data_IF_159206694016
#
_entry.id   IF_159206694016
#
_cell.length_a   1.000
_cell.length_b   1.000
_cell.length_c   1.000
_cell.angle_alpha   90.00
_cell.angle_beta   90.00
_cell.angle_gamma   90.00
#
_symmetry.space_group_name_H-M   'P 1'
#
loop_
_entity.id
_entity.type
_entity.pdbx_description
1 polymer ?
#
# COMPACT_ATOMS: atom_id res chain seq x y z
N UNK A 1 -8.31 5.79 12.92
CA UNK A 1 -9.58 4.81 13.64
C UNK A 1 -8.59 3.83 15.24
N UNK A 2 -7.13 3.55 14.86
CA UNK A 2 -6.81 2.56 15.72
C UNK A 2 -6.04 3.53 16.96
N UNK A 3 -5.50 4.75 16.55
CA UNK A 3 -5.20 5.41 17.44
C UNK A 3 -5.95 6.37 18.55
N UNK A 4 -7.19 6.30 18.31
CA UNK A 4 -8.13 6.93 19.06
C UNK A 4 -8.62 5.68 20.02
N UNK A 5 -8.86 4.74 19.43
CA UNK A 5 -9.83 3.03 19.71
C UNK A 5 -8.77 2.28 21.03
N UNK A 6 -7.56 2.05 20.01
CA UNK A 6 -6.70 1.15 20.37
C UNK A 6 -5.82 1.12 21.45
N UNK A 7 -5.25 2.80 21.26
CA UNK A 7 -3.64 3.48 21.57
C UNK A 7 -4.55 4.14 22.89
N UNK A 8 -5.59 5.02 23.05
CA UNK A 8 -6.49 5.57 23.80
C UNK A 8 -5.35 7.23 23.72
N UNK A 9 -5.34 7.07 21.86
CA UNK A 9 -4.71 8.37 21.67
C UNK A 9 -5.40 9.37 21.35
N UNK A 10 -4.48 10.78 21.37
CA UNK A 10 -5.73 11.83 21.32
C UNK A 10 -5.62 12.30 19.91
N UNK A 11 -6.66 12.99 19.43
CA UNK A 11 -6.38 13.47 18.51
C UNK A 11 -4.95 13.91 17.49
N UNK A 12 -4.06 14.66 18.73
CA UNK A 12 -2.46 14.70 18.13
C UNK A 12 -1.63 13.62 18.00
N UNK A 13 -2.09 12.21 18.05
CA UNK A 13 -0.90 11.45 18.15
C UNK A 13 -1.65 10.85 16.83
N UNK A 14 -3.14 10.81 16.51
CA UNK A 14 -3.69 10.99 14.91
C UNK A 14 -2.66 11.72 14.09
N UNK A 15 -2.88 12.66 14.08
CA UNK A 15 -1.88 13.27 13.11
C UNK A 15 -0.41 13.29 13.48
N UNK A 16 -0.06 12.93 14.24
CA UNK A 16 1.24 12.49 13.97
C UNK A 16 1.60 11.34 12.79
N UNK A 17 0.73 10.19 13.55
CA UNK A 17 0.76 9.01 12.19
C UNK A 17 0.23 9.76 10.90
N UNK A 18 -0.28 10.44 10.50
CA UNK A 18 -0.71 10.74 9.26
C UNK A 18 0.48 11.91 8.75
N UNK A 19 0.93 12.53 9.43
CA UNK A 19 2.00 13.33 8.88
C UNK A 19 3.22 11.97 8.72
N UNK A 20 3.69 11.40 9.40
CA UNK A 20 4.45 10.39 9.31
C UNK A 20 4.36 9.21 7.99
N UNK A 21 3.20 8.94 7.81
CA UNK A 21 2.74 8.78 6.48
C UNK A 21 2.46 9.08 5.71
N UNK A 22 2.25 10.35 5.52
CA UNK A 22 2.82 11.69 4.01
C UNK A 22 4.39 11.54 3.91
N UNK A 23 5.14 11.87 5.16
CA UNK A 23 6.31 11.97 5.21
C UNK A 23 7.10 10.63 4.60
N UNK A 24 6.80 9.35 4.79
CA UNK A 24 7.08 8.25 4.07
C UNK A 24 6.83 8.37 2.22
N UNK A 25 5.53 8.45 2.06
CA UNK A 25 5.31 8.84 0.65
C UNK A 25 6.13 9.81 0.18
N UNK A 26 6.33 10.47 0.25
CA UNK A 26 7.22 11.68 0.37
C UNK A 26 8.37 11.68 -0.22
N UNK A 27 9.45 10.58 0.75
CA UNK A 27 10.45 9.78 0.90
C UNK A 27 10.39 8.93 -0.68
N UNK A 28 9.52 8.02 -0.63
CA UNK A 28 9.21 6.85 -1.47
C UNK A 28 8.74 7.45 -2.67
N UNK A 29 8.29 8.62 -3.23
CA UNK A 29 8.15 9.00 -3.91
C UNK A 29 9.32 9.84 -4.76
N UNK A 30 9.97 10.46 -3.83
CA UNK A 30 11.23 10.79 -4.52
C UNK A 30 12.39 10.47 -4.59
N UNK A 31 12.59 8.47 -3.98
CA UNK A 31 13.45 7.75 -4.14
C UNK A 31 13.20 7.39 -5.54
N UNK A 32 11.97 7.27 -6.37
CA UNK A 32 11.69 6.52 -7.51
C UNK A 32 11.77 7.28 -8.45
N UNK A 33 11.58 8.92 -8.06
CA UNK A 33 11.59 10.35 -8.92
C UNK A 33 13.26 10.50 -9.09
N UNK A 34 13.97 10.21 -8.43
CA UNK A 34 15.36 11.01 -8.62
C UNK A 34 16.03 9.62 -8.97
N UNK A 35 15.97 7.73 -8.50
CA UNK A 35 16.80 7.41 -8.40
C UNK A 35 15.85 6.45 -9.60
N UNK A 36 16.38 6.34 -11.00
CA UNK A 36 15.93 5.54 -12.01
C UNK A 36 16.22 3.71 -11.57
N UNK A 37 15.62 3.21 -10.88
CA UNK A 37 15.72 1.45 -10.30
C UNK A 37 15.72 1.00 -11.27
N UNK A 38 16.37 0.58 -12.03
CA UNK A 38 16.48 -1.27 -12.85
C UNK A 38 15.69 -2.30 -12.24
N UNK A 39 15.19 -2.01 -11.80
CA UNK A 39 14.83 -2.98 -11.12
C UNK A 39 13.35 -3.35 -12.19
N UNK A 40 12.91 -4.35 -12.31
CA UNK A 40 11.60 -4.76 -12.47
C UNK A 40 10.36 -4.44 -11.88
N UNK A 41 9.76 -3.26 -12.44
CA UNK A 41 8.64 -2.41 -11.67
C UNK A 41 7.53 -3.47 -11.23
N UNK A 42 7.23 -4.71 -11.98
CA UNK A 42 6.44 -5.50 -11.41
C UNK A 42 6.90 -6.22 -10.49
N UNK A 43 8.19 -6.73 -10.34
CA UNK A 43 8.86 -6.87 -8.75
C UNK A 43 8.82 -6.01 -7.76
N UNK A 44 8.71 -4.70 -8.75
CA UNK A 44 9.21 -3.86 -7.38
C UNK A 44 7.70 -3.67 -6.76
N UNK A 45 6.26 -3.55 -7.28
CA UNK A 45 5.25 -3.76 -7.00
C UNK A 45 4.79 -4.67 -6.42
N UNK A 46 5.20 -6.02 -6.42
CA UNK A 46 4.72 -6.79 -5.55
C UNK A 46 5.83 -6.95 -3.72
N UNK A 47 6.78 -6.47 -3.96
CA UNK A 47 7.62 -5.93 -2.84
C UNK A 47 7.21 -4.90 -1.90
N UNK A 48 6.53 -3.74 -2.80
CA UNK A 48 5.58 -3.11 -1.81
C UNK A 48 4.25 -3.71 -1.77
N UNK A 49 3.81 -4.69 -2.21
CA UNK A 49 2.52 -5.70 -1.32
C UNK A 49 3.10 -6.34 -0.12
N UNK A 50 3.93 -6.90 -0.40
CA UNK A 50 4.45 -7.29 0.60
C UNK A 50 5.33 -6.12 1.93
N UNK A 51 5.75 -5.60 1.88
CA UNK A 51 6.12 -4.60 2.78
C UNK A 51 5.28 -3.94 3.29
N UNK A 52 4.46 -3.45 2.90
CA UNK A 52 2.52 -2.85 3.18
C UNK A 52 2.15 -3.81 4.07
N UNK A 53 1.57 -5.11 3.41
CA UNK A 53 1.07 -6.05 4.45
C UNK A 53 1.83 -6.24 5.49
N UNK A 54 2.81 -6.59 5.80
CA UNK A 54 4.21 -6.88 6.93
C UNK A 54 3.64 -5.50 7.97
N UNK A 55 3.69 -4.72 7.36
CA UNK A 55 3.44 -3.39 8.12
C UNK A 55 1.78 -3.34 9.13
N UNK A 56 1.02 -3.79 7.75
CA UNK A 56 -0.44 -3.73 9.28
C UNK A 56 -0.25 -5.04 9.58
N UNK A 57 0.05 -6.17 9.43
CA UNK A 57 0.24 -7.59 9.95
C UNK A 57 0.81 -7.36 11.60
N UNK A 58 2.26 -6.93 11.23
CA UNK A 58 2.97 -6.36 12.59
C UNK A 58 2.37 -5.28 13.48
N UNK A 59 1.67 -4.43 12.78
CA UNK A 59 0.57 -3.31 13.62
C UNK A 59 -0.54 -4.21 14.12
N UNK A 60 -1.29 -5.11 13.72
CA UNK A 60 -1.80 -5.89 14.52
C UNK A 60 -1.69 -6.22 15.65
N UNK A 61 -0.40 -6.97 16.18
CA UNK A 61 0.10 -7.15 17.19
C UNK A 61 0.47 -7.00 18.37
N UNK A 62 0.48 -5.25 17.81
CA UNK A 62 0.98 -4.30 18.70
C UNK A 62 0.17 -4.40 19.92
N UNK A 63 0.50 -4.37 21.01
CA UNK A 63 -0.35 -3.98 22.57
C UNK A 63 -0.57 -2.62 22.24
N UNK A 64 -1.39 -2.44 23.26
CA UNK A 64 -1.93 -0.75 23.90
C UNK A 64 -0.55 0.52 23.57
N UNK A 65 0.70 -0.34 24.47
CA UNK A 65 1.91 0.86 24.42
C UNK A 65 2.92 1.20 22.95
N UNK A 66 2.43 0.45 22.32
CA UNK A 66 3.06 -0.04 21.04
C UNK A 66 2.95 1.34 20.24
N UNK A 67 2.37 2.32 20.43
CA UNK A 67 2.26 3.81 19.28
C UNK A 67 3.26 4.12 18.36
N UNK A 68 4.80 4.26 19.05
CA UNK A 68 6.07 4.36 18.78
C UNK A 68 6.04 3.72 17.35
N UNK A 69 6.13 2.18 17.40
CA UNK A 69 5.73 1.16 16.56
C UNK A 69 5.39 1.46 15.61
N UNK A 70 3.59 1.52 15.87
CA UNK A 70 2.70 1.27 14.84
C UNK A 70 2.83 3.13 13.83
N UNK A 71 3.53 3.70 14.66
CA UNK A 71 4.01 5.30 14.00
C UNK A 71 5.28 4.94 12.64
N UNK A 72 5.82 3.83 13.22
CA UNK A 72 7.22 3.88 12.29
C UNK A 72 6.84 3.08 11.17
N UNK A 73 5.81 1.62 11.44
CA UNK A 73 4.98 1.09 10.55
C UNK A 73 4.16 2.31 9.34
N UNK A 74 3.61 2.77 9.92
CA UNK A 74 2.83 4.04 9.16
C UNK A 74 3.57 4.97 8.01
N UNK A 75 5.03 5.21 8.41
CA UNK A 75 5.82 5.61 8.04
C UNK A 75 6.21 4.57 6.35
N UNK A 76 6.89 3.05 6.76
CA UNK A 76 7.22 2.71 5.72
C UNK A 76 5.82 1.80 5.31
N UNK A 77 4.13 1.85 5.19
CA UNK A 77 3.73 1.76 4.45
C UNK A 77 3.02 2.93 3.63
N UNK A 78 3.69 4.03 4.59
CA UNK A 78 3.45 4.97 3.43
C UNK A 78 4.84 4.85 2.03
N UNK A 79 5.66 4.96 2.40
CA UNK A 79 7.00 4.68 1.43
C UNK A 79 6.41 3.77 0.65
N UNK A 80 5.72 2.30 1.01
CA UNK A 80 5.66 1.39 0.26
C UNK A 80 4.53 1.51 -0.68
N UNK A 81 3.61 2.48 -0.56
CA UNK A 81 2.47 2.93 -0.86
C UNK A 81 2.49 3.98 -2.10
N UNK A 82 3.56 4.62 -2.39
CA UNK A 82 3.79 5.48 -2.94
C UNK A 82 4.83 4.91 -4.28
N UNK A 83 5.88 4.15 -3.59
CA UNK A 83 6.41 3.67 -4.44
C UNK A 83 5.47 2.46 -5.14
N UNK A 84 4.73 2.01 -4.84
CA UNK A 84 4.07 0.83 -5.51
C UNK A 84 3.16 1.77 -6.30
N UNK A 85 2.43 3.01 -6.29
CA UNK A 85 1.66 3.90 -7.38
C UNK A 85 2.50 4.61 -8.29
N UNK A 86 3.67 4.52 -8.36
CA UNK A 86 4.33 5.12 -9.38
C UNK A 86 4.99 4.28 -10.05
N UNK A 87 5.10 3.18 -9.21
CA UNK A 87 5.81 1.66 -10.15
C UNK A 87 4.29 1.39 -11.36
N UNK A 88 3.32 1.00 -10.61
CA UNK A 88 2.13 0.73 -11.75
C UNK A 88 1.62 1.89 -12.94
N UNK A 89 1.92 3.10 -12.16
CA UNK A 89 1.63 3.98 -13.44
C UNK A 89 2.53 4.10 -14.66
N UNK A 90 4.15 3.55 -14.27
CA UNK A 90 4.75 3.87 -15.03
C UNK A 90 5.14 2.10 -15.94
N UNK A 91 4.19 1.16 -15.12
CA UNK A 91 4.12 0.12 -16.16
C UNK A 91 2.92 -0.09 -16.90
N UNK A 92 1.97 0.80 -16.69
CA UNK A 92 1.15 1.47 -17.50
C UNK A 92 1.34 2.13 -18.78
N UNK A 93 2.01 3.21 -18.41
CA UNK A 93 2.72 3.97 -19.80
C UNK A 93 3.66 3.58 -20.14
N UNK A 94 4.30 2.24 -20.13
CA UNK A 94 4.88 1.49 -21.26
C UNK A 94 4.41 0.48 -22.04
N UNK A 95 3.38 0.18 -21.88
CA UNK A 95 2.31 -1.02 -21.90
C UNK A 95 0.93 -0.62 -22.65
N UNK A 96 0.41 0.61 -22.47
CA UNK A 96 -0.63 0.90 -23.01
C UNK A 96 -0.11 1.96 -23.77
N UNK A 97 -0.88 2.11 -25.53
CA UNK A 97 -0.23 3.59 -26.48
C UNK A 97 -1.14 4.76 -26.00
N UNK A 98 -0.17 6.23 -26.14
CA UNK A 98 -0.58 7.43 -25.38
C UNK A 98 -2.15 7.85 -25.92
N UNK A 99 -2.35 7.29 -27.08
CA UNK A 99 -3.69 7.87 -27.14
C UNK A 99 -4.88 7.12 -26.23
N UNK A 100 -4.59 6.10 -25.86
CA UNK A 100 -5.69 5.47 -24.97
C UNK A 100 -5.65 5.39 -23.21
N UNK A 101 -4.17 6.15 -23.02
CA UNK A 101 -3.85 6.25 -21.53
C UNK A 101 -4.55 6.98 -20.75
N UNK A 102 -5.58 8.07 -21.36
CA UNK A 102 -6.36 8.47 -20.59
C UNK A 102 -7.52 7.51 -20.28
N UNK A 103 -7.47 7.17 -21.08
CA UNK A 103 -9.04 6.09 -21.05
C UNK A 103 -8.52 5.01 -19.95
N UNK A 104 -7.50 4.34 -20.18
CA UNK A 104 -6.97 2.92 -19.10
C UNK A 104 -7.11 3.56 -17.36
N UNK A 105 -6.38 4.52 -17.75
CA UNK A 105 -6.65 5.79 -16.17
C UNK A 105 -8.11 6.19 -15.75
N UNK A 106 -8.61 6.08 -16.42
CA UNK A 106 -10.02 6.42 -15.91
C UNK A 106 -11.08 5.46 -15.83
N UNK A 107 -10.27 4.05 -16.79
CA UNK A 107 -11.52 2.69 -16.11
C UNK A 107 -10.81 2.30 -15.00
N UNK A 108 -9.26 1.97 -15.19
CA UNK A 108 -8.25 1.63 -13.79
C UNK A 108 -9.28 2.40 -12.39
N UNK A 109 -9.11 3.87 -12.42
CA UNK A 109 -9.85 4.92 -11.45
C UNK A 109 -11.80 4.55 -11.12
N UNK A 110 -12.01 4.08 -11.80
CA UNK A 110 -13.48 3.39 -12.00
C UNK A 110 -13.90 2.27 -11.25
N UNK A 111 -12.70 1.57 -11.97
CA UNK A 111 -12.83 0.21 -11.06
C UNK A 111 -12.22 -0.09 -9.82
N UNK A 112 -11.29 0.76 -8.98
CA UNK A 112 -10.61 0.71 -8.13
C UNK A 112 -11.69 1.53 -6.69
N UNK A 113 -13.03 2.63 -7.24
CA UNK A 113 -13.52 3.11 -6.26
C UNK A 113 -14.33 2.10 -5.67
N UNK A 114 -15.06 0.85 -6.30
CA UNK A 114 -15.95 0.12 -5.63
C UNK A 114 -15.30 -0.13 -4.20
N UNK A 115 -13.71 -1.20 -4.47
CA UNK A 115 -12.94 -1.64 -3.26
C UNK A 115 -13.01 -0.37 -2.32
N UNK A 116 -12.66 0.69 -2.73
CA UNK A 116 -12.44 2.08 -2.16
C UNK A 116 -13.42 1.76 -1.26
N UNK A 117 -14.70 2.19 -1.65
CA UNK A 117 -15.85 2.75 -0.86
C UNK A 117 -16.42 1.81 -0.04
N UNK A 118 -16.37 0.03 -0.34
CA UNK A 118 -16.61 -1.03 0.13
C UNK A 118 -15.49 -1.50 1.51
N UNK A 119 -14.15 -0.99 1.14
CA UNK A 119 -13.42 -0.79 2.41
C UNK A 119 -13.26 0.09 3.47
N UNK A 120 -13.23 1.35 2.93
CA UNK A 120 -14.16 2.41 4.02
C UNK A 120 -15.12 2.08 4.93
N UNK A 121 -16.25 1.94 4.39
CA UNK A 121 -17.62 1.52 4.60
C UNK A 121 -17.17 0.20 6.03
N UNK A 122 -16.56 -0.85 5.49
CA UNK A 122 -16.30 -1.87 5.77
C UNK A 122 -15.62 -2.16 7.00
N UNK A 123 -14.31 -1.49 6.93
CA UNK A 123 -13.21 -1.14 8.02
C UNK A 123 -13.76 -0.90 9.45
N UNK A 124 -14.46 -0.20 9.51
CA UNK A 124 -15.19 0.57 10.78
C UNK A 124 -16.26 -0.61 11.42
N UNK A 125 -17.14 -1.01 10.77
CA UNK A 125 -18.22 -2.07 10.94
C UNK A 125 -16.99 -3.95 11.72
N UNK A 126 -16.27 -4.05 10.07
CA UNK A 126 -15.19 -5.36 10.74
C UNK A 126 -14.53 -4.36 11.91
N UNK A 127 -13.73 -3.36 12.23
CA UNK A 127 -13.15 -3.19 13.79
C UNK A 127 -13.98 -3.41 15.17
N UNK A 128 -15.21 -2.90 14.69
CA UNK A 128 -16.13 -2.83 16.10
C UNK A 128 -16.69 -4.21 16.34
N UNK A 129 -16.58 -5.21 15.38
CA UNK A 129 -16.94 -6.53 15.40
C UNK A 129 -16.04 -7.58 15.85
N UNK A 130 -15.14 -7.92 15.35
CA UNK A 130 -13.32 -8.28 15.39
C UNK A 130 -12.49 -7.68 16.07
N UNK A 131 -12.43 -6.65 16.52
CA UNK A 131 -11.54 -5.91 17.35
C UNK A 131 -10.29 -5.23 15.86
N UNK A 132 -10.23 -3.96 16.32
CA UNK A 132 -9.32 -3.55 15.28
C UNK A 132 -7.80 -4.15 15.23
N UNK A 133 -7.49 -4.58 16.40
CA UNK A 133 -5.80 -5.61 15.92
C UNK A 133 -6.17 -6.45 14.91
N UNK A 134 -7.40 -7.41 15.28
CA UNK A 134 -7.77 -8.39 14.56
C UNK A 134 -7.99 -7.99 13.39
N UNK A 135 -8.65 -7.24 13.00
CA UNK A 135 -8.73 -6.37 11.30
C UNK A 135 -7.39 -6.40 10.79
N UNK A 136 -6.34 -5.37 11.07
CA UNK A 136 -5.04 -5.10 11.03
C UNK A 136 -4.47 -6.26 10.67
N UNK A 137 -4.67 -7.68 11.29
CA UNK A 137 -3.77 -8.69 11.14
C UNK A 137 -4.52 -9.47 10.18
N UNK A 138 -5.71 -9.85 9.90
CA UNK A 138 -5.99 -10.49 8.71
C UNK A 138 -6.12 -9.42 7.50
N UNK A 139 -6.01 -8.07 7.90
CA UNK A 139 -5.45 -7.30 6.21
C UNK A 139 -4.36 -7.47 5.85
N UNK A 140 -3.31 -7.28 6.56
CA UNK A 140 -2.09 -7.37 6.39
C UNK A 140 -1.50 -9.38 5.73
N UNK A 141 -2.13 -10.24 6.52
CA UNK A 141 -2.29 -11.59 5.83
C UNK A 141 -2.88 -11.41 4.35
N UNK A 142 -3.83 -11.10 4.34
CA UNK A 142 -4.37 -10.90 2.73
C UNK A 142 -4.00 -10.03 2.22
N UNK A 143 -3.01 -8.83 2.68
CA UNK A 143 -2.18 -8.35 1.44
C UNK A 143 -0.78 -8.80 1.00
N UNK A 144 0.17 -9.63 1.84
CA UNK A 144 1.21 -10.20 2.14
C UNK A 144 0.78 -11.50 1.23
N UNK A 145 -0.30 -12.10 0.80
CA UNK A 145 -0.71 -13.30 0.49
C UNK A 145 -1.25 -12.90 -1.18
N UNK A 146 -1.35 -12.21 -1.04
CA UNK A 146 -2.01 -11.26 -2.75
C UNK A 146 -0.43 -10.65 -3.30
N UNK A 147 0.91 -10.03 -2.82
CA UNK A 147 1.92 -9.82 -2.56
C UNK A 147 2.42 -11.02 -3.31
N UNK A 148 2.61 -12.19 -2.93
CA UNK A 148 2.94 -14.20 -2.85
C UNK A 148 2.33 -14.28 -3.84
N UNK A 149 1.27 -14.13 -4.31
CA UNK A 149 0.26 -15.22 -5.29
C UNK A 149 0.75 -14.24 -6.56
N UNK A 150 0.83 -12.95 -6.30
CA UNK A 150 1.45 -12.06 -8.04
C UNK A 150 3.04 -12.68 -8.23
N UNK A 151 3.50 -13.06 -7.43
CA UNK A 151 4.88 -13.79 -7.52
C UNK A 151 4.93 -15.04 -8.77
N UNK A 152 3.44 -15.71 -8.62
CA UNK A 152 3.26 -16.92 -9.63
C UNK A 152 2.67 -16.55 -10.42
N UNK A 153 1.97 -15.06 -11.33
CA UNK A 153 1.70 -15.27 -12.19
C UNK A 153 2.96 -14.73 -13.46
N UNK A 154 3.84 -15.72 -14.05
CA UNK A 154 4.77 -15.56 -14.70
C UNK A 154 4.63 -14.42 -15.87
N UNK A 155 3.27 -14.16 -16.36
CA UNK A 155 2.23 -13.22 -17.26
C UNK A 155 3.09 -11.96 -17.24
N UNK A 156 2.64 -11.57 -15.41
CA UNK A 156 2.71 -10.13 -14.57
C UNK A 156 4.05 -10.22 -14.72
N UNK A 157 5.17 -10.96 -14.32
CA UNK A 157 6.58 -10.72 -14.22
C UNK A 157 7.02 -10.05 -15.90
N UNK A 158 6.99 -10.87 -16.73
CA UNK A 158 7.04 -10.61 -17.91
C UNK A 158 6.63 -8.42 -18.63
N UNK A 159 6.01 -8.25 -17.74
CA UNK A 159 5.52 -7.07 -18.31
C UNK A 159 5.74 -6.46 -17.13
N UNK A 160 6.83 -6.24 -16.66
CA UNK A 160 7.52 -5.10 -15.66
C UNK A 160 9.20 -5.48 -16.29
N UNK A 161 9.64 -6.31 -17.69
CA UNK A 161 10.65 -6.21 -18.04
C UNK A 161 10.68 -5.04 -19.47
N UNK A 162 11.52 -3.97 -19.13
CA UNK A 162 11.84 -3.24 -20.35
C UNK A 162 11.49 -4.05 -21.39
N UNK A 163 11.03 -4.01 -22.59
CA UNK A 163 11.14 -4.55 -23.83
C UNK A 163 12.36 -3.62 -25.12
N UNK A 164 13.48 -3.85 -24.25
CA UNK A 164 14.75 -3.33 -25.33
C UNK A 164 15.89 -4.36 -24.94
N UNK A 165 15.81 -5.60 -25.21
CA UNK A 165 16.42 -6.71 -25.75
C UNK A 165 15.81 -7.72 -27.08
#
# INVERSE_FOLDING_TARGET
>A
LITLIHFSGSTFQMGIVEVMWGGGMLLGGGIIGIWTLKINKVVLINAMYLLLGLTFFFSGLLPSEGYILFTIFSFFGGMAGSVYYASLVAVIQLRVSPEILGRVFSTYSSVNLFPSILGLLGTGFIADTIGISTTFLISGLIVCLLGIVSYFFPAMLSLGKDSQT
#
